data_IF_250607044514
#
_entry.id   IF_250607044514
#
_cell.length_a   1.000
_cell.length_b   1.000
_cell.length_c   1.000
_cell.angle_alpha   90.00
_cell.angle_beta   90.00
_cell.angle_gamma   90.00
#
_symmetry.space_group_name_H-M   'P 1'
#
loop_
_entity.id
_entity.type
_entity.pdbx_description
1 polymer ?
#
# COMPACT_ATOMS: atom_id res chain seq x y z
N UNK A 1 -6.84 -7.21 12.84
CA UNK A 1 -6.50 -6.47 11.51
C UNK A 1 -4.99 -6.51 11.51
N UNK A 2 -4.77 -7.20 10.37
CA UNK A 2 -3.18 -7.33 10.14
C UNK A 2 -2.50 -5.71 9.68
N UNK A 3 -3.15 -4.72 9.35
CA UNK A 3 -2.89 -3.53 8.80
C UNK A 3 -2.53 -2.71 10.29
N UNK A 4 -3.08 -3.09 11.74
CA UNK A 4 -3.23 -2.15 12.59
C UNK A 4 -1.53 -1.86 13.23
N UNK A 5 -0.82 -2.54 13.31
CA UNK A 5 0.41 -2.85 13.68
C UNK A 5 1.38 -1.66 12.75
N UNK A 6 1.05 -1.82 11.10
CA UNK A 6 1.79 -0.70 10.24
C UNK A 6 1.60 0.30 10.11
N UNK A 7 -0.09 0.55 10.48
CA UNK A 7 -0.58 2.07 10.59
C UNK A 7 0.11 2.84 12.25
N UNK A 8 0.09 1.51 12.69
CA UNK A 8 0.73 2.56 14.01
C UNK A 8 2.35 2.77 14.43
N UNK A 9 2.91 1.86 13.50
CA UNK A 9 4.76 2.32 12.94
C UNK A 9 4.73 3.19 12.23
N UNK A 10 3.81 3.79 11.40
CA UNK A 10 4.16 4.72 10.62
C UNK A 10 3.17 6.36 10.57
N UNK A 11 2.22 6.06 12.11
CA UNK A 11 1.58 7.43 12.61
C UNK A 11 2.49 8.42 12.75
N UNK A 12 4.03 8.19 13.58
CA UNK A 12 4.84 8.77 14.10
C UNK A 12 5.98 9.88 12.60
N UNK A 13 5.26 9.64 11.61
CA UNK A 13 6.13 10.05 10.78
C UNK A 13 4.85 11.59 10.04
N UNK A 14 5.34 12.83 10.01
CA UNK A 14 4.46 13.39 9.19
C UNK A 14 4.59 13.04 7.58
N UNK A 15 5.80 13.10 7.21
CA UNK A 15 6.14 12.82 5.69
C UNK A 15 6.07 11.67 5.03
N UNK A 16 5.62 11.96 3.72
CA UNK A 16 5.02 10.43 3.04
C UNK A 16 5.80 9.31 2.89
N UNK A 17 7.51 9.79 2.30
CA UNK A 17 8.48 8.83 2.45
C UNK A 17 8.53 8.03 3.57
N UNK A 18 8.65 8.44 4.87
CA UNK A 18 9.18 7.79 5.74
C UNK A 18 7.72 7.18 6.54
N UNK A 19 6.61 7.78 6.63
CA UNK A 19 6.17 6.83 6.65
C UNK A 19 5.15 5.61 6.01
N UNK A 20 5.91 5.86 4.63
CA UNK A 20 5.45 4.38 3.91
C UNK A 20 6.66 3.55 3.80
N UNK A 21 7.66 3.64 4.53
CA UNK A 21 9.16 2.78 4.60
C UNK A 21 8.92 2.24 6.18
N UNK A 22 8.22 3.13 7.26
CA UNK A 22 7.70 2.60 8.08
C UNK A 22 7.11 1.40 8.07
N UNK A 23 5.82 1.45 7.23
CA UNK A 23 4.52 0.80 7.47
C UNK A 23 5.51 -0.48 6.56
N UNK A 24 5.71 -0.13 5.53
CA UNK A 24 5.94 -1.79 4.31
C UNK A 24 7.02 -2.25 5.40
N UNK A 25 8.37 -1.37 6.23
CA UNK A 25 9.02 -2.46 7.04
C UNK A 25 8.23 -3.39 8.06
N UNK A 26 7.35 -2.45 8.69
CA UNK A 26 6.36 -3.88 9.42
C UNK A 26 5.46 -4.36 8.88
N UNK A 27 5.04 -4.29 7.38
CA UNK A 27 4.08 -5.34 6.96
C UNK A 27 4.84 -6.14 6.05
N UNK A 28 5.95 -6.39 6.03
CA UNK A 28 7.21 -7.07 5.59
C UNK A 28 7.26 -7.79 7.24
N UNK A 29 7.31 -7.65 8.12
CA UNK A 29 7.52 -8.20 9.12
C UNK A 29 6.85 -9.05 9.45
N UNK A 30 5.51 -8.81 9.35
CA UNK A 30 4.46 -9.92 9.62
C UNK A 30 4.10 -10.79 8.32
N UNK A 31 4.57 -10.05 7.19
CA UNK A 31 4.61 -11.27 6.37
C UNK A 31 5.95 -12.82 6.12
N UNK A 32 6.06 -12.80 7.25
CA UNK A 32 7.35 -13.54 7.31
C UNK A 32 7.15 -15.29 7.15
N UNK A 33 5.90 -15.50 7.26
CA UNK A 33 5.01 -16.78 7.23
C UNK A 33 4.21 -16.63 6.22
N UNK A 34 4.44 -15.90 5.28
CA UNK A 34 3.31 -15.82 4.03
C UNK A 34 2.39 -14.48 4.32
N UNK A 35 1.17 -14.40 3.21
CA UNK A 35 0.10 -13.80 3.68
C UNK A 35 -0.97 -13.97 2.53
N UNK A 36 -2.11 -14.00 3.16
CA UNK A 36 -3.08 -14.63 1.71
C UNK A 36 -3.68 -12.80 1.11
N UNK A 37 -4.27 -13.16 0.23
CA UNK A 37 -4.96 -12.10 -0.78
C UNK A 37 -5.19 -10.78 -0.19
N UNK A 38 -6.16 -11.66 0.88
CA UNK A 38 -7.51 -10.89 1.80
C UNK A 38 -6.48 -9.98 1.86
N UNK A 39 -5.73 -10.44 3.31
CA UNK A 39 -4.32 -9.84 4.07
C UNK A 39 -3.73 -9.13 3.33
N UNK A 40 -3.06 -8.99 2.22
CA UNK A 40 -2.47 -8.08 0.85
C UNK A 40 -3.78 -6.60 0.75
N UNK A 41 -4.90 -6.76 0.47
CA UNK A 41 -6.13 -6.10 0.56
C UNK A 41 -6.10 -5.18 1.53
N UNK A 42 -6.03 -5.95 3.06
CA UNK A 42 -6.05 -4.88 3.82
C UNK A 42 -4.90 -4.10 4.11
N UNK A 43 -3.51 -4.41 3.91
CA UNK A 43 -2.87 -3.94 4.21
C UNK A 43 -2.20 -2.78 3.26
N UNK A 44 -3.03 -3.01 1.97
CA UNK A 44 -3.15 -2.13 0.84
C UNK A 44 -3.91 -1.12 1.24
N UNK A 45 -5.53 -1.13 1.90
CA UNK A 45 -6.14 -0.03 2.34
C UNK A 45 -5.72 0.47 3.49
N UNK A 46 -5.30 -0.25 4.00
CA UNK A 46 -4.55 0.65 5.53
C UNK A 46 -3.49 1.71 4.94
N UNK A 47 -2.73 1.20 4.32
CA UNK A 47 -1.60 1.90 3.22
C UNK A 47 -1.92 3.44 2.82
N UNK A 48 -3.27 3.01 1.61
CA UNK A 48 -3.43 4.12 1.30
C UNK A 48 -4.01 5.26 1.70
N UNK A 49 -4.80 4.81 3.13
CA UNK A 49 -5.45 6.27 3.95
C UNK A 49 -4.31 6.93 4.46
N UNK A 50 -3.33 6.40 4.81
CA UNK A 50 -2.06 6.69 5.79
C UNK A 50 -1.30 7.61 4.63
N UNK A 51 -0.98 7.26 3.35
CA UNK A 51 -0.23 7.89 2.72
C UNK A 51 -1.41 9.46 1.76
N UNK A 52 -2.82 8.60 1.93
CA UNK A 52 -3.40 9.93 1.75
C UNK A 52 -3.23 11.14 2.31
N UNK A 53 -3.39 10.67 3.83
CA UNK A 53 -3.60 11.40 4.94
C UNK A 53 -1.95 12.59 4.96
N UNK A 54 -0.53 11.68 5.08
CA UNK A 54 0.38 12.15 4.75
C UNK A 54 0.66 12.99 3.47
N UNK A 55 0.09 12.61 2.30
CA UNK A 55 -0.06 13.91 0.97
C UNK A 55 -0.63 14.98 1.23
N UNK A 56 -1.44 14.90 2.05
CA UNK A 56 -2.49 16.38 2.45
C UNK A 56 -1.52 17.45 2.97
N UNK A 57 -0.40 16.85 3.23
CA UNK A 57 1.02 18.15 3.84
C UNK A 57 1.37 18.75 2.77
N UNK A 58 1.61 18.23 1.48
CA UNK A 58 2.43 18.63 0.64
C UNK A 58 1.51 19.84 -0.15
N UNK A 59 1.79 20.49 -0.41
CA UNK A 59 1.36 22.02 -1.09
C UNK A 59 1.47 21.94 -2.70
N UNK A 60 1.12 20.88 -2.92
CA UNK A 60 0.80 20.50 -4.48
C UNK A 60 -0.27 20.44 -5.36
N UNK A 61 -0.74 20.23 -6.52
CA UNK A 61 -1.93 19.59 -6.98
C UNK A 61 -2.47 18.30 -6.76
N UNK A 62 -3.59 18.05 -6.93
CA UNK A 62 -4.12 16.88 -6.11
C UNK A 62 -3.98 16.44 -7.17
N UNK A 63 -3.53 15.83 -8.42
CA UNK A 63 -3.05 15.28 -9.73
C UNK A 63 -1.93 14.55 -8.77
N UNK A 64 -0.69 15.43 -8.68
CA UNK A 64 0.62 15.27 -8.03
C UNK A 64 0.59 14.35 -6.83
N UNK A 65 -0.79 14.56 -5.94
CA UNK A 65 -0.92 14.18 -4.76
C UNK A 65 -1.07 12.67 -4.83
N UNK A 66 -1.95 12.23 -5.97
CA UNK A 66 -2.63 10.49 -6.08
C UNK A 66 -1.47 9.84 -7.28
N UNK A 67 -0.63 10.79 -7.75
CA UNK A 67 0.85 10.15 -8.14
C UNK A 67 1.92 9.95 -6.86
N UNK A 68 2.05 10.25 -6.02
CA UNK A 68 2.52 10.51 -4.71
C UNK A 68 2.35 9.30 -4.02
N UNK A 69 0.75 8.98 -3.61
CA UNK A 69 0.21 8.27 -3.01
C UNK A 69 0.52 6.72 -4.07
N UNK A 70 0.16 6.59 -5.27
CA UNK A 70 0.34 5.41 -6.01
C UNK A 70 1.41 5.24 -6.54
N UNK A 71 2.61 6.17 -6.44
CA UNK A 71 3.73 5.38 -5.99
C UNK A 71 4.71 4.67 -4.75
N UNK A 72 3.75 5.08 -3.69
CA UNK A 72 4.05 4.57 -2.71
C UNK A 72 3.31 3.02 -2.39
N UNK A 73 1.86 2.99 -3.37
CA UNK A 73 1.39 1.96 -3.23
C UNK A 73 2.35 0.80 -3.97
N UNK A 74 2.74 0.90 -4.99
CA UNK A 74 3.30 0.04 -6.07
C UNK A 74 4.51 -0.34 -4.60
N UNK A 75 5.48 0.89 -4.33
CA UNK A 75 6.17 0.15 -3.12
C UNK A 75 5.63 -1.15 -2.27
N UNK A 76 4.70 -0.51 -1.69
CA UNK A 76 4.51 -1.59 -0.97
C UNK A 76 3.96 -2.88 -1.61
N UNK A 77 3.04 -2.89 -2.84
CA UNK A 77 2.49 -4.08 -3.62
C UNK A 77 3.93 -5.25 -4.03
N UNK A 78 5.23 -4.42 -4.24
CA UNK A 78 6.50 -4.64 -5.13
C UNK A 78 7.35 -5.43 -3.66
N UNK A 79 7.37 -5.02 -2.22
CA UNK A 79 7.57 -5.37 -1.03
C UNK A 79 7.03 -6.99 -0.71
N UNK A 80 5.42 -6.68 -0.95
CA UNK A 80 4.69 -7.99 0.25
C UNK A 80 3.97 -8.82 -0.83
N UNK A 81 4.01 -8.72 -2.55
CA UNK A 81 3.31 -9.60 -2.93
C UNK A 81 4.01 -11.20 -3.04
N UNK A 82 4.96 -11.18 -3.14
CA UNK A 82 5.80 -12.42 -3.20
C UNK A 82 5.25 -13.03 -2.39
N UNK A 83 4.89 -12.59 -1.28
CA UNK A 83 4.52 -13.38 0.34
C UNK A 83 3.07 -13.94 0.11
N UNK A 84 2.36 -13.41 -0.82
CA UNK A 84 1.10 -13.82 -0.77
C UNK A 84 0.75 -15.15 -1.88
N UNK A 85 1.97 -15.50 -2.31
CA UNK A 85 1.78 -16.54 -3.69
C UNK A 85 2.74 -18.26 -3.16
N UNK A 86 2.32 -19.24 -2.88
CA UNK A 86 2.51 -20.08 -2.76
C UNK A 86 3.57 -20.61 -3.61
N UNK A 87 5.13 -21.17 -2.95
CA UNK A 87 5.56 -21.87 -3.80
C UNK A 87 5.45 -22.90 -5.05
N UNK A 88 4.67 -23.24 -5.30
CA UNK A 88 4.43 -24.25 -6.47
C UNK A 88 3.57 -23.24 -7.11
N UNK A 89 2.94 -22.22 -7.42
CA UNK A 89 2.42 -21.24 -8.27
C UNK A 89 4.05 -20.43 -8.82
N UNK A 90 5.07 -20.06 -8.29
CA UNK A 90 5.81 -19.50 -8.64
C UNK A 90 6.07 -19.28 -10.00
N UNK A 91 6.50 -20.13 -10.52
CA UNK A 91 6.84 -19.72 -12.44
C UNK A 91 5.63 -19.55 -12.86
N UNK A 92 4.32 -19.28 -12.49
CA UNK A 92 3.58 -18.56 -13.28
C UNK A 92 3.66 -17.42 -12.44
N UNK A 93 3.66 -17.17 -11.36
CA UNK A 93 3.73 -15.40 -10.62
C UNK A 93 4.66 -14.77 -11.11
N UNK A 94 5.75 -15.12 -11.52
CA UNK A 94 7.15 -14.55 -12.53
C UNK A 94 5.94 -14.17 -13.68
N UNK A 95 5.50 -14.67 -14.24
CA UNK A 95 5.18 -14.02 -15.44
C UNK A 95 3.32 -13.16 -14.73
N UNK A 96 2.70 -13.43 -14.08
CA UNK A 96 1.87 -13.11 -14.19
C UNK A 96 1.78 -11.41 -12.98
N UNK A 97 2.91 -11.61 -12.19
CA UNK A 97 3.61 -10.47 -11.63
C UNK A 97 2.99 -8.87 -11.92
N UNK A 98 3.78 -8.67 -13.04
CA UNK A 98 3.40 -7.50 -13.93
C UNK A 98 2.33 -7.33 -14.07
N UNK A 99 1.38 -7.81 -14.94
CA UNK A 99 0.21 -7.93 -15.09
C UNK A 99 -0.92 -7.21 -13.81
N UNK A 100 -0.43 -8.63 -12.78
CA UNK A 100 -1.18 -8.35 -11.76
C UNK A 100 -1.10 -6.88 -10.69
N UNK A 101 0.47 -6.14 -10.79
CA UNK A 101 0.64 -4.85 -10.10
C UNK A 101 0.00 -4.36 -10.81
N UNK A 102 -0.56 -4.30 -11.98
CA UNK A 102 -0.98 -3.42 -13.00
C UNK A 102 -2.36 -2.97 -12.72
N UNK A 103 -2.70 -4.56 -12.50
CA UNK A 103 -4.25 -4.57 -12.15
C UNK A 103 -4.68 -4.00 -10.51
N UNK A 104 -3.74 -4.22 -9.72
CA UNK A 104 -3.61 -3.85 -8.49
C UNK A 104 -3.87 -2.21 -8.48
N UNK A 105 -2.63 -1.65 -8.61
CA UNK A 105 -2.58 -0.06 -9.15
C UNK A 105 -3.53 0.68 -9.64
N UNK A 106 -4.81 -0.30 -10.77
CA UNK A 106 -5.51 -0.01 -11.26
C UNK A 106 -7.02 0.56 -10.36
N UNK A 107 -6.75 -0.72 -9.49
CA UNK A 107 -7.77 -0.51 -8.10
C UNK A 107 -7.00 0.13 -7.35
N UNK A 108 -5.80 0.81 -7.06
CA UNK A 108 -5.51 1.54 -5.64
C UNK A 108 -5.60 3.17 -6.26
N UNK A 109 -5.82 3.16 -7.61
CA UNK A 109 -6.54 4.75 -8.19
C UNK A 109 -7.34 5.16 -7.96
N UNK A 110 -8.39 3.78 -8.17
CA UNK A 110 -9.93 4.08 -7.78
C UNK A 110 -10.11 4.64 -6.46
N UNK A 111 -9.64 3.50 -5.68
CA UNK A 111 -9.72 3.60 -3.74
C UNK A 111 -9.22 4.86 -3.29
N UNK A 112 -8.09 5.19 -3.94
CA UNK A 112 -7.83 6.55 -4.15
C UNK A 112 -8.72 7.62 -4.00
N UNK A 113 -9.44 7.61 -5.20
CA UNK A 113 -10.69 8.35 -5.34
C UNK A 113 -11.63 8.49 -4.24
N UNK A 114 -11.81 7.26 -4.26
CA UNK A 114 -13.21 7.25 -2.84
C UNK A 114 -12.82 7.44 -1.47
N UNK A 115 -11.33 7.35 -1.15
CA UNK A 115 -11.11 7.73 0.03
C UNK A 115 -10.58 9.03 0.64
N UNK A 116 -10.02 9.68 -0.09
CA UNK A 116 -9.75 11.25 -0.59
C UNK A 116 -10.78 11.83 0.34
N UNK A 117 -12.14 11.95 -0.47
CA UNK A 117 -13.59 12.53 0.78
C UNK A 117 -13.32 12.01 1.94
N UNK A 118 -13.39 10.48 2.33
CA UNK A 118 -13.35 10.07 3.20
C UNK A 118 -12.33 10.93 4.63
N UNK A 119 -10.91 10.88 4.22
CA UNK A 119 -9.77 10.81 4.86
C UNK A 119 -10.37 12.39 5.49
N UNK A 120 -10.65 12.99 4.54
CA UNK A 120 -11.08 14.60 4.38
C UNK A 120 -11.92 14.84 5.66
N UNK A 121 -13.07 13.61 5.82
CA UNK A 121 -14.28 14.23 6.39
C UNK A 121 -13.59 13.70 8.24
N UNK A 122 -12.72 13.48 8.17
CA UNK A 122 -12.01 13.51 9.99
C UNK A 122 -11.14 14.47 10.21
#
# INVERSE_FOLDING_TARGET
MIAAAPTAAASQFTDVISAARAYINSATGLAADGLTWVEVGELMMGFLRLTIQAAEVLNVPGEQKKAVVLEAAAWLFDAIADKAVPAMLWPVWMLARSPVRSLVLALASGAVEILVPMVRAH
#
